data_IF_900414875693
#
_entry.id   IF_900414875693
#
_cell.length_a   1.000
_cell.length_b   1.000
_cell.length_c   1.000
_cell.angle_alpha   90.00
_cell.angle_beta   90.00
_cell.angle_gamma   90.00
#
_symmetry.space_group_name_H-M   'P 1'
#
loop_
_entity.id
_entity.type
_entity.pdbx_description
1 polymer ?
#
# COMPACT_ATOMS: atom_id res chain seq x y z
N UNK A 1 -4.28 2.01 32.88
CA UNK A 1 -3.34 2.85 32.91
C UNK A 1 -3.04 3.76 32.12
N UNK A 2 -2.66 4.95 32.82
CA UNK A 2 -3.19 6.35 32.21
C UNK A 2 -2.47 6.52 31.34
N UNK A 3 -3.07 7.29 30.04
CA UNK A 3 -2.52 7.39 29.04
C UNK A 3 -1.32 8.42 28.76
N UNK A 4 0.37 8.59 28.33
CA UNK A 4 1.05 9.45 28.60
C UNK A 4 0.91 10.59 27.61
N UNK A 5 0.79 10.37 26.97
CA UNK A 5 -0.16 12.02 25.85
C UNK A 5 -1.16 11.62 25.26
N UNK A 6 -2.33 12.82 24.95
CA UNK A 6 -3.43 13.15 24.61
C UNK A 6 -3.84 12.05 23.55
N UNK A 7 -2.85 12.09 22.58
CA UNK A 7 -3.11 11.44 21.24
C UNK A 7 -2.99 10.25 21.28
N UNK A 8 -2.41 9.11 22.56
CA UNK A 8 -2.50 8.05 22.77
C UNK A 8 -3.84 7.67 22.15
N UNK A 9 -5.05 7.63 22.38
CA UNK A 9 -6.31 7.27 21.95
C UNK A 9 -6.78 6.96 20.45
N UNK A 10 -5.60 8.33 19.95
CA UNK A 10 -6.03 7.91 18.39
C UNK A 10 -5.13 7.13 17.43
N UNK A 11 -3.76 6.65 18.21
CA UNK A 11 -2.63 6.20 18.14
C UNK A 11 -3.19 4.79 17.22
N UNK A 12 -2.58 4.49 15.92
CA UNK A 12 -3.02 3.57 15.07
C UNK A 12 -2.11 1.86 15.79
N UNK A 13 -0.96 2.51 16.82
CA UNK A 13 -0.20 2.07 17.26
C UNK A 13 -0.14 1.50 18.80
N UNK A 14 -1.10 1.95 19.46
CA UNK A 14 -1.57 2.20 20.01
C UNK A 14 -1.12 0.76 21.70
N UNK A 15 -1.85 -0.26 20.97
CA UNK A 15 -1.64 -1.59 21.79
C UNK A 15 -0.41 -2.37 21.23
N UNK A 16 0.35 -1.97 20.92
CA UNK A 16 1.90 -2.31 20.99
C UNK A 16 3.00 -0.79 20.74
N UNK A 17 2.66 0.27 20.94
CA UNK A 17 3.77 1.33 21.40
C UNK A 17 4.54 1.19 22.58
N UNK A 18 5.93 0.82 22.33
CA UNK A 18 7.21 0.93 23.24
C UNK A 18 7.24 1.73 24.59
N UNK A 19 7.03 2.78 23.56
CA UNK A 19 6.69 4.19 24.75
C UNK A 19 5.70 4.19 25.47
N UNK A 20 4.34 3.89 25.09
CA UNK A 20 3.10 3.51 26.28
C UNK A 20 2.91 2.67 27.45
N UNK A 21 4.00 1.58 26.60
CA UNK A 21 3.74 0.27 27.76
C UNK A 21 5.40 0.49 28.22
N UNK A 22 6.13 1.57 28.40
CA UNK A 22 7.06 1.83 29.39
C UNK A 22 8.58 0.95 28.84
N UNK A 23 8.39 0.43 27.63
CA UNK A 23 9.56 -0.53 27.28
C UNK A 23 10.58 0.25 26.96
N UNK A 24 10.28 1.75 26.01
CA UNK A 24 11.40 2.74 25.96
C UNK A 24 10.80 4.04 26.45
N UNK A 25 11.57 4.25 27.69
CA UNK A 25 11.27 5.26 28.73
C UNK A 25 11.77 6.86 28.25
N UNK A 26 11.33 7.58 29.02
CA UNK A 26 11.37 9.18 28.30
C UNK A 26 12.92 9.22 29.28
N UNK A 27 13.53 10.09 28.25
CA UNK A 27 14.72 10.68 29.32
C UNK A 27 14.07 11.01 31.21
N UNK A 28 14.71 11.04 32.02
CA UNK A 28 14.77 11.64 33.15
C UNK A 28 14.35 13.48 32.76
N UNK A 29 14.57 13.92 32.23
CA UNK A 29 14.97 15.36 31.85
C UNK A 29 13.92 15.83 31.08
N UNK A 30 13.66 15.06 30.27
CA UNK A 30 12.18 15.70 28.87
C UNK A 30 10.91 15.71 29.41
N UNK A 31 10.90 17.24 28.92
CA UNK A 31 9.50 17.86 29.70
C UNK A 31 8.45 17.67 28.28
N UNK A 32 7.45 16.85 28.99
CA UNK A 32 6.31 16.42 28.24
C UNK A 32 5.29 17.35 27.40
N UNK A 33 5.67 17.34 26.23
CA UNK A 33 4.99 17.62 25.28
C UNK A 33 3.50 16.98 25.64
N UNK A 34 2.12 17.60 25.12
CA UNK A 34 0.70 17.09 25.60
C UNK A 34 0.50 16.23 23.94
N UNK A 35 1.84 16.17 23.10
CA UNK A 35 1.01 15.82 22.01
C UNK A 35 2.62 14.44 21.64
N UNK A 36 2.13 12.96 21.14
CA UNK A 36 3.21 12.44 20.92
C UNK A 36 4.18 12.92 19.65
N UNK A 37 5.33 12.90 19.80
CA UNK A 37 5.91 13.55 18.25
C UNK A 37 5.59 12.22 17.11
N UNK A 38 5.96 10.95 18.01
CA UNK A 38 5.66 9.55 17.08
C UNK A 38 4.47 9.46 16.46
N UNK A 39 3.10 9.87 17.49
CA UNK A 39 1.96 9.89 16.72
C UNK A 39 1.64 11.09 15.43
N UNK A 40 2.53 12.25 15.68
CA UNK A 40 2.50 13.32 15.10
C UNK A 40 2.97 13.00 13.80
N UNK A 41 4.08 12.31 13.73
CA UNK A 41 5.04 11.48 12.41
C UNK A 41 4.06 10.55 11.70
N UNK A 42 4.28 9.94 12.60
CA UNK A 42 3.11 8.46 11.82
C UNK A 42 1.70 9.00 11.37
N UNK A 43 0.77 10.22 11.63
CA UNK A 43 -0.35 10.22 11.11
C UNK A 43 -0.34 10.79 9.56
N UNK A 44 0.61 11.90 10.01
CA UNK A 44 1.60 12.74 8.69
C UNK A 44 1.80 11.68 7.37
N UNK A 45 2.68 10.14 7.83
CA UNK A 45 3.13 9.88 7.05
C UNK A 45 1.52 8.78 6.93
N UNK A 46 0.67 8.19 7.30
CA UNK A 46 -0.56 7.41 6.97
C UNK A 46 -1.41 8.60 6.16
N UNK A 47 -1.49 9.61 6.18
CA UNK A 47 -2.07 11.22 5.36
C UNK A 47 -1.25 10.97 4.14
N UNK A 48 -0.14 11.33 3.72
CA UNK A 48 0.48 11.21 2.86
C UNK A 48 0.60 9.82 2.13
N UNK A 49 0.34 9.12 2.90
CA UNK A 49 0.02 7.61 2.02
C UNK A 49 -1.43 7.22 0.79
N UNK A 50 -1.79 7.89 1.28
CA UNK A 50 -3.13 8.07 0.54
C UNK A 50 -3.79 6.21 1.10
N UNK A 51 -3.74 5.56 1.90
CA UNK A 51 -3.68 4.50 1.76
C UNK A 51 -5.65 4.32 2.24
N UNK A 52 -6.50 3.59 2.26
CA UNK A 52 -7.54 3.55 3.06
C UNK A 52 -8.00 3.61 4.15
N UNK A 53 -9.07 4.34 5.10
CA UNK A 53 -9.08 4.28 6.60
C UNK A 53 -9.94 2.61 6.51
N UNK A 54 -10.04 1.70 5.52
CA UNK A 54 -10.43 0.45 6.05
C UNK A 54 -9.15 -0.85 6.45
N UNK A 55 -8.23 -0.10 5.82
CA UNK A 55 -7.04 -0.67 5.78
C UNK A 55 -6.32 -0.27 7.11
N UNK A 56 -6.85 0.88 7.70
CA UNK A 56 -5.75 1.85 9.26
C UNK A 56 -5.01 0.20 9.98
N UNK A 57 -6.17 -1.09 10.09
CA UNK A 57 -5.35 -2.38 10.82
C UNK A 57 -4.61 -3.08 10.05
N UNK A 58 -4.02 -2.72 8.51
CA UNK A 58 -4.02 -3.84 7.77
C UNK A 58 -2.59 -3.60 8.26
N UNK A 59 -1.75 -4.38 9.10
CA UNK A 59 -0.25 -4.44 9.88
C UNK A 59 0.20 -6.10 10.62
N UNK A 60 1.32 -6.08 10.39
CA UNK A 60 2.01 -7.54 10.92
C UNK A 60 1.15 -7.70 12.18
N UNK A 61 0.93 -6.93 13.29
CA UNK A 61 -0.03 -7.65 14.46
C UNK A 61 -0.90 -7.83 13.89
N UNK A 62 -1.84 -7.48 13.33
CA UNK A 62 -3.38 -7.70 13.01
C UNK A 62 -3.24 -8.72 11.63
N UNK A 63 -1.80 -9.22 10.83
CA UNK A 63 -1.96 -9.87 10.13
C UNK A 63 -2.49 -11.12 10.12
N UNK A 64 -3.65 -12.61 9.88
CA UNK A 64 -3.93 -13.64 10.37
C UNK A 64 -3.24 -14.54 9.53
N UNK A 65 -2.59 -15.62 10.10
CA UNK A 65 -2.05 -16.87 8.97
C UNK A 65 -3.28 -17.92 9.33
N UNK A 66 -4.17 -18.13 8.16
CA UNK A 66 -4.82 -18.95 7.98
C UNK A 66 -4.61 -20.21 7.31
N UNK A 67 -5.97 -20.78 7.08
CA UNK A 67 -5.82 -22.42 5.93
C UNK A 67 -5.57 -21.84 4.79
N UNK A 68 -5.85 -20.34 4.12
CA UNK A 68 -5.92 -19.98 2.71
C UNK A 68 -4.42 -19.34 2.58
N UNK A 69 -3.57 -19.12 3.41
CA UNK A 69 -2.47 -18.14 2.97
C UNK A 69 -1.28 -19.34 3.82
N UNK A 70 -1.69 -20.48 4.62
CA UNK A 70 -0.81 -21.20 5.35
C UNK A 70 0.69 -21.35 4.78
N UNK A 71 0.32 -21.60 3.41
CA UNK A 71 1.49 -22.45 2.29
C UNK A 71 2.64 -21.12 2.25
N UNK A 72 2.23 -19.64 1.97
CA UNK A 72 3.08 -18.64 2.03
C UNK A 72 3.62 -18.06 3.69
N UNK A 73 3.42 -18.98 4.55
CA UNK A 73 3.57 -18.20 6.04
C UNK A 73 5.24 -18.07 6.70
N UNK A 74 5.92 -18.98 6.55
CA UNK A 74 7.14 -18.81 5.96
C UNK A 74 8.29 -17.31 5.64
N UNK A 75 7.38 -17.13 4.11
CA UNK A 75 7.29 -16.49 3.09
C UNK A 75 7.15 -14.85 3.64
N UNK A 76 6.07 -14.43 4.21
CA UNK A 76 5.18 -13.56 4.72
C UNK A 76 5.94 -13.23 6.26
N UNK A 77 6.06 -13.73 6.78
CA UNK A 77 7.17 -13.63 8.08
C UNK A 77 8.49 -12.82 7.80
N UNK A 78 9.11 -13.89 6.39
CA UNK A 78 10.14 -13.32 6.24
C UNK A 78 10.20 -11.84 5.71
N UNK A 79 9.04 -11.59 4.66
CA UNK A 79 8.87 -10.01 4.04
C UNK A 79 8.27 -9.36 5.39
N UNK A 80 7.80 -9.16 5.96
CA UNK A 80 7.60 -8.56 7.37
C UNK A 80 8.81 -7.82 7.87
N UNK A 81 9.84 -9.28 8.33
CA UNK A 81 11.38 -8.79 8.60
C UNK A 81 12.06 -8.30 7.87
N UNK A 82 12.20 -8.26 6.99
CA UNK A 82 13.18 -7.81 5.65
C UNK A 82 12.53 -6.39 4.79
N UNK A 83 11.32 -6.24 5.18
CA UNK A 83 10.92 -5.20 4.44
C UNK A 83 11.09 -4.11 3.82
N UNK A 84 12.33 -3.34 4.49
CA UNK A 84 13.01 -2.13 4.98
C UNK A 84 14.15 -2.66 3.78
N UNK A 85 14.68 -3.20 3.52
CA UNK A 85 15.52 -4.32 2.19
C UNK A 85 15.08 -4.17 1.25
N UNK A 86 13.69 -4.77 1.40
CA UNK A 86 13.01 -5.44 0.26
C UNK A 86 12.56 -3.70 -0.68
N UNK A 87 12.45 -2.87 0.25
CA UNK A 87 11.67 -1.63 -0.46
C UNK A 87 13.49 -0.67 -0.71
N UNK A 88 14.50 -0.71 0.16
CA UNK A 88 15.53 -0.63 -0.15
C UNK A 88 16.24 -0.84 -1.92
N UNK A 89 16.20 -1.92 -1.79
CA UNK A 89 16.85 -2.73 -3.12
C UNK A 89 15.57 -2.23 -4.30
N UNK A 90 14.53 -1.73 -4.38
CA UNK A 90 13.40 -2.13 -5.41
C UNK A 90 13.21 -3.21 -6.16
N UNK A 91 12.90 -4.15 -4.89
CA UNK A 91 12.55 -5.84 -5.15
C UNK A 91 10.72 -5.05 -4.95
N UNK A 92 10.34 -5.77 -5.90
CA UNK A 92 8.71 -5.66 -5.66
C UNK A 92 7.85 -7.22 -5.43
N UNK A 93 6.77 -6.69 -4.87
CA UNK A 93 5.99 -8.03 -4.45
C UNK A 93 4.40 -7.95 -5.49
N UNK A 94 3.90 -9.10 -5.91
CA UNK A 94 2.69 -9.18 -6.95
C UNK A 94 1.83 -9.52 -6.15
N UNK A 95 0.33 -9.55 -5.98
CA UNK A 95 -0.31 -10.59 -5.16
C UNK A 95 -2.06 -10.57 -6.31
N UNK A 96 -1.81 -11.86 -6.65
CA UNK A 96 -2.87 -12.10 -7.78
C UNK A 96 -3.29 -13.59 -7.57
N UNK A 97 -4.56 -13.05 -8.08
CA UNK A 97 -5.27 -14.34 -8.21
C UNK A 97 -7.15 -13.94 -8.51
N UNK A 98 -7.54 -14.67 -9.69
CA UNK A 98 -8.97 -14.28 -10.13
C UNK A 98 -9.77 -14.14 -9.00
N UNK A 99 -9.90 -15.08 -7.90
CA UNK A 99 -10.81 -15.05 -6.62
C UNK A 99 -10.80 -13.50 -6.31
N UNK A 100 -11.83 -13.11 -5.97
CA UNK A 100 -12.46 -11.67 -5.03
C UNK A 100 -11.97 -11.96 -3.75
N UNK A 101 -11.59 -10.88 -3.04
CA UNK A 101 -12.12 -10.83 -1.65
C UNK A 101 -11.10 -11.83 -0.62
N UNK A 102 -10.05 -12.71 -1.30
CA UNK A 102 -9.00 -13.26 -0.77
C UNK A 102 -7.74 -12.94 0.55
N UNK A 103 -7.61 -11.36 0.17
CA UNK A 103 -6.86 -10.41 1.39
C UNK A 103 -5.74 -10.17 0.54
N UNK A 104 -5.91 -9.94 -0.93
CA UNK A 104 -4.34 -9.25 -1.91
C UNK A 104 -4.02 -8.08 -1.60
N UNK A 105 -4.95 -6.95 -1.34
CA UNK A 105 -4.61 -5.28 -1.17
C UNK A 105 -4.57 -5.45 0.19
N UNK A 106 -5.46 -6.19 1.05
CA UNK A 106 -4.72 -6.23 2.83
C UNK A 106 -3.32 -6.53 2.92
N UNK A 107 -2.95 -7.68 1.64
CA UNK A 107 -1.55 -8.21 2.78
C UNK A 107 -0.33 -6.99 1.87
N UNK A 108 -0.69 -6.81 0.94
CA UNK A 108 0.17 -5.68 0.13
C UNK A 108 0.13 -4.49 0.93
N UNK A 109 -1.04 -4.16 1.86
CA UNK A 109 -0.51 -2.72 2.64
C UNK A 109 -0.04 -3.29 3.82
N UNK A 110 -0.31 -4.19 4.07
CA UNK A 110 -0.11 -4.69 5.32
C UNK A 110 1.63 -4.08 5.74
N UNK A 111 1.98 -5.34 4.45
CA UNK A 111 3.70 -4.82 4.42
C UNK A 111 4.20 -3.54 4.46
N UNK A 112 3.25 -2.54 3.77
CA UNK A 112 3.53 -1.21 3.62
C UNK A 112 3.10 -0.52 4.90
N UNK A 113 2.61 -0.96 5.42
CA UNK A 113 2.50 -0.44 6.65
C UNK A 113 3.41 -0.68 7.55
N UNK A 114 4.03 -1.85 7.49
CA UNK A 114 5.34 -2.32 8.57
C UNK A 114 6.15 -1.24 8.00
N UNK A 115 6.41 -0.78 6.89
CA UNK A 115 7.49 0.01 5.92
C UNK A 115 7.46 0.86 7.16
N UNK A 116 6.29 1.69 6.80
CA UNK A 116 5.53 2.79 7.26
C UNK A 116 6.15 3.28 8.61
N UNK A 117 5.52 2.46 9.38
CA UNK A 117 6.14 2.00 10.79
C UNK A 117 7.61 2.10 11.29
N UNK A 118 7.98 1.15 10.36
CA UNK A 118 9.68 1.22 11.04
C UNK A 118 10.61 2.31 9.98
N UNK A 119 10.37 3.04 9.22
CA UNK A 119 11.20 3.93 8.20
C UNK A 119 10.77 5.23 9.08
N UNK A 120 9.34 5.57 9.43
CA UNK A 120 8.81 6.63 9.83
C UNK A 120 9.44 8.04 10.92
N UNK A 121 9.95 7.13 11.78
CA UNK A 121 11.14 8.08 12.44
C UNK A 121 12.22 8.42 12.29
N UNK A 122 12.81 7.88 10.69
CA UNK A 122 13.99 7.90 9.99
C UNK A 122 13.82 9.65 9.27
N UNK A 123 14.88 10.54 9.93
CA UNK A 123 14.41 11.70 9.01
C UNK A 123 15.31 11.53 7.48
N UNK A 124 16.19 11.02 7.26
CA UNK A 124 16.78 10.71 6.21
C UNK A 124 15.58 10.03 4.92
N UNK A 125 14.86 9.52 5.51
CA UNK A 125 14.13 8.65 4.76
C UNK A 125 12.28 9.60 5.12
N UNK A 126 12.27 10.38 5.74
CA UNK A 126 10.89 11.24 5.87
C UNK A 126 10.80 12.64 6.03
N UNK A 127 10.09 13.04 5.46
CA UNK A 127 9.66 14.55 5.52
C UNK A 127 8.00 14.72 5.57
N UNK A 128 7.57 15.90 5.96
CA UNK A 128 6.68 16.08 6.13
C UNK A 128 5.18 16.30 5.03
N UNK A 129 6.40 16.00 3.95
CA UNK A 129 5.97 16.69 2.79
C UNK A 129 5.87 15.33 1.61
N UNK A 130 6.56 14.39 1.61
CA UNK A 130 7.19 13.15 0.86
C UNK A 130 6.63 12.16 1.29
N UNK A 131 5.42 11.21 0.82
CA UNK A 131 5.21 10.08 1.15
C UNK A 131 6.61 8.80 1.48
N UNK A 132 6.20 8.04 2.02
CA UNK A 132 7.16 6.62 2.10
C UNK A 132 6.48 5.73 1.32
N UNK A 133 5.17 5.87 1.41
CA UNK A 133 4.39 5.04 0.63
C UNK A 133 3.21 5.92 -0.22
N UNK A 134 2.73 5.21 -1.81
CA UNK A 134 1.54 6.19 -2.44
C UNK A 134 1.13 4.42 -2.48
N UNK A 135 -0.57 4.78 -2.25
CA UNK A 135 -1.48 3.99 -2.73
C UNK A 135 -2.43 4.53 -3.55
N UNK A 136 -2.20 3.73 -4.86
CA UNK A 136 -3.46 4.38 -6.04
C UNK A 136 -4.03 3.05 -6.23
N UNK A 137 -5.53 3.37 -5.96
CA UNK A 137 -6.11 2.88 -6.23
C UNK A 137 -6.68 2.50 -8.01
N UNK A 138 -5.91 1.43 -8.93
CA UNK A 138 -5.62 1.73 -10.42
C UNK A 138 -6.59 2.05 -11.12
N UNK A 139 -8.00 1.29 -11.03
CA UNK A 139 -8.89 1.77 -12.38
C UNK A 139 -9.69 3.24 -11.89
N UNK A 140 -9.56 3.96 -10.50
CA UNK A 140 -9.72 4.88 -10.54
C UNK A 140 -8.68 6.36 -10.86
N UNK A 141 -7.35 5.67 -10.69
CA UNK A 141 -6.10 6.69 -11.77
C UNK A 141 -6.66 6.69 -12.87
N UNK A 142 -7.09 5.65 -13.55
CA UNK A 142 -6.99 5.12 -14.99
C UNK A 142 -8.13 6.30 -15.10
N UNK A 143 -8.85 6.59 -14.35
CA UNK A 143 -10.72 7.55 -14.67
C UNK A 143 -10.08 8.95 -14.80
N UNK A 144 -9.30 9.01 -13.98
CA UNK A 144 -9.35 10.68 -13.77
C UNK A 144 -7.80 10.73 -15.15
N UNK A 145 -7.36 10.00 -15.08
CA UNK A 145 -6.97 10.28 -16.31
C UNK A 145 -7.30 10.38 -17.91
N UNK A 146 -8.13 9.97 -17.56
CA UNK A 146 -9.14 10.08 -18.81
C UNK A 146 -9.89 11.45 -18.82
N UNK A 147 -10.74 11.88 -17.96
CA UNK A 147 -11.03 13.04 -17.38
C UNK A 147 -10.51 14.29 -17.58
N UNK A 148 -8.73 14.38 -17.75
CA UNK A 148 -7.93 15.63 -18.37
C UNK A 148 -8.54 16.05 -19.61
N UNK A 149 -8.94 15.46 -20.55
CA UNK A 149 -9.47 15.92 -21.92
C UNK A 149 -10.60 16.44 -21.58
N UNK A 150 -11.25 15.89 -20.91
CA UNK A 150 -12.79 16.18 -20.84
C UNK A 150 -13.45 16.88 -19.65
N UNK A 151 -12.81 17.65 -19.01
CA UNK A 151 -13.38 18.82 -18.30
C UNK A 151 -12.39 20.42 -18.69
N UNK A 152 -11.23 19.83 -19.59
CA UNK A 152 -10.26 21.13 -19.90
C UNK A 152 -10.07 22.09 -18.35
N UNK A 153 -9.55 21.65 -17.72
CA UNK A 153 -9.76 22.07 -15.95
C UNK A 153 -7.72 21.73 -15.87
N UNK A 154 -7.29 22.99 -15.65
CA UNK A 154 -5.75 23.34 -15.74
C UNK A 154 -5.31 22.61 -14.36
N UNK A 155 -6.23 22.94 -13.22
CA UNK A 155 -5.44 22.27 -12.33
C UNK A 155 -5.57 21.22 -11.56
N UNK A 156 -7.38 20.58 -12.01
CA UNK A 156 -7.30 18.94 -12.34
C UNK A 156 -6.11 18.53 -12.97
N UNK A 157 -5.63 19.02 -14.06
CA UNK A 157 -4.44 18.12 -15.20
C UNK A 157 -3.78 18.12 -14.14
N UNK A 158 -3.14 19.44 -13.60
CA UNK A 158 -1.50 19.42 -12.79
C UNK A 158 -2.03 18.41 -11.48
N UNK A 159 -2.96 18.44 -10.75
CA UNK A 159 -3.08 17.37 -9.59
C UNK A 159 -2.86 15.87 -10.37
N UNK A 160 -3.28 15.38 -11.14
CA UNK A 160 -3.19 14.07 -12.01
C UNK A 160 -1.63 13.86 -12.39
N UNK A 161 -1.00 15.17 -13.30
CA UNK A 161 0.39 14.83 -12.79
C UNK A 161 1.37 14.65 -12.48
N UNK A 162 0.67 15.56 -10.98
CA UNK A 162 1.64 15.54 -9.61
C UNK A 162 1.53 14.69 -9.20
N UNK A 163 0.56 13.52 -9.34
CA UNK A 163 0.33 12.26 -9.01
C UNK A 163 1.25 11.15 -9.62
N UNK A 164 1.11 11.45 -10.77
CA UNK A 164 1.97 10.59 -11.63
C UNK A 164 3.64 10.82 -11.07
N UNK A 165 4.37 12.19 -11.18
CA UNK A 165 5.39 12.17 -10.32
C UNK A 165 5.96 11.74 -8.99
N UNK A 166 4.54 11.75 -8.19
CA UNK A 166 4.90 11.38 -7.38
C UNK A 166 4.61 9.37 -7.30
N UNK A 167 3.60 8.95 -7.96
CA UNK A 167 3.84 7.52 -8.26
C UNK A 167 5.54 6.74 -8.73
N UNK A 168 6.53 8.01 -9.79
CA UNK A 168 7.65 7.19 -9.99
C UNK A 168 8.67 7.44 -8.61
N UNK A 169 8.95 8.91 -7.92
CA UNK A 169 9.71 9.18 -7.00
C UNK A 169 9.50 8.28 -5.83
N UNK A 170 8.32 7.86 -5.36
CA UNK A 170 8.20 7.35 -3.87
C UNK A 170 8.74 5.91 -3.81
N UNK A 171 9.31 5.86 -2.37
CA UNK A 171 10.35 4.83 -1.63
C UNK A 171 9.52 3.31 -2.58
N UNK A 172 7.77 3.89 -2.15
CA UNK A 172 7.02 2.22 -2.44
C UNK A 172 5.85 2.39 -3.09
N UNK A 173 5.58 2.00 -4.03
CA UNK A 173 4.54 2.79 -5.12
C UNK A 173 3.27 1.23 -4.66
N UNK A 174 2.27 1.42 -4.40
CA UNK A 174 0.93 -0.02 -4.20
C UNK A 174 -0.15 0.84 -5.34
N UNK A 175 0.24 -0.05 -6.22
CA UNK A 175 -0.69 0.04 -7.33
C UNK A 175 -1.97 -1.43 -7.06
N UNK A 176 -3.35 -1.24 -6.57
CA UNK A 176 -3.81 -2.10 -6.20
C UNK A 176 -4.83 -2.32 -7.26
N UNK A 177 -5.36 -2.87 -7.63
CA UNK A 177 -6.74 -4.03 -8.46
C UNK A 177 -5.99 -3.75 -9.81
N UNK A 178 -5.05 -3.61 -10.21
CA UNK A 178 -4.60 -3.67 -11.55
C UNK A 178 -5.29 -4.59 -12.55
N UNK A 179 -5.27 -4.35 -14.09
CA UNK A 179 -6.07 -5.23 -14.95
C UNK A 179 -7.80 -4.41 -14.65
N UNK A 180 -8.12 -4.09 -13.59
CA UNK A 180 -9.44 -3.29 -13.59
C UNK A 180 -9.75 -2.01 -14.18
N UNK A 181 -10.65 -2.10 -15.38
CA UNK A 181 -11.03 -1.19 -16.06
C UNK A 181 -10.58 -1.20 -17.28
N UNK A 182 -10.80 -0.19 -17.86
CA UNK A 182 -10.63 0.52 -19.49
C UNK A 182 -9.14 0.68 -19.51
N UNK A 183 -7.99 -0.23 -20.55
CA UNK A 183 -6.95 0.46 -20.62
C UNK A 183 -6.45 0.99 -21.99
N UNK A 184 -6.84 2.41 -22.15
CA UNK A 184 -6.55 2.82 -23.57
C UNK A 184 -5.15 3.21 -23.72
N UNK A 185 -4.75 3.32 -24.60
CA UNK A 185 -2.93 3.18 -25.01
C UNK A 185 -2.87 4.31 -24.05
N UNK A 186 -3.03 5.85 -23.64
CA UNK A 186 -2.89 6.71 -23.15
C UNK A 186 -2.45 6.32 -21.67
N UNK A 187 -3.54 5.49 -21.04
CA UNK A 187 -3.45 4.97 -19.54
C UNK A 187 -1.91 4.43 -19.70
N UNK A 188 -1.82 3.13 -20.85
CA UNK A 188 -0.73 2.27 -20.63
C UNK A 188 0.57 3.02 -20.97
N UNK A 189 0.77 4.12 -22.23
CA UNK A 189 2.05 5.24 -21.97
C UNK A 189 2.28 5.79 -20.55
N UNK A 190 1.14 6.02 -19.56
CA UNK A 190 1.25 6.91 -18.50
C UNK A 190 2.06 5.26 -17.55
N UNK A 191 1.00 3.96 -17.55
CA UNK A 191 1.45 3.16 -16.57
C UNK A 191 2.91 2.72 -16.98
N UNK A 192 3.40 2.90 -18.30
CA UNK A 192 4.96 2.78 -18.89
C UNK A 192 5.63 3.50 -18.09
N UNK A 193 5.35 4.78 -18.56
CA UNK A 193 6.60 5.46 -17.79
C UNK A 193 6.45 5.61 -16.46
N UNK A 194 5.68 5.18 -16.11
CA UNK A 194 5.59 5.35 -14.30
C UNK A 194 7.08 3.77 -13.64
N UNK A 195 6.39 2.69 -14.51
CA UNK A 195 7.08 1.32 -14.29
C UNK A 195 8.21 1.29 -14.65
N UNK A 196 8.72 1.65 -15.81
CA UNK A 196 10.01 1.95 -16.38
C UNK A 196 10.85 2.99 -15.55
N UNK A 197 10.32 4.12 -15.54
CA UNK A 197 11.17 4.74 -14.49
C UNK A 197 11.31 4.24 -13.10
N UNK A 198 10.64 3.66 -12.50
CA UNK A 198 10.71 2.85 -11.16
C UNK A 198 11.94 1.69 -11.44
N UNK A 199 11.80 0.83 -12.09
CA UNK A 199 12.60 -0.26 -12.30
C UNK A 199 13.89 0.32 -12.41
N UNK A 200 14.49 1.68 -13.43
CA UNK A 200 15.68 2.09 -13.64
C UNK A 200 15.75 2.85 -12.54
N UNK A 201 15.11 3.41 -11.20
CA UNK A 201 16.14 3.84 -9.96
C UNK A 201 15.54 2.58 -9.34
N UNK A 202 15.29 1.43 -9.19
CA UNK A 202 15.45 1.18 -8.28
C UNK A 202 14.50 1.13 -6.85
N UNK A 203 12.99 1.50 -7.31
CA UNK A 203 11.98 1.91 -6.88
C UNK A 203 10.91 0.76 -7.05
N UNK A 204 10.65 0.11 -5.23
CA UNK A 204 9.64 -0.50 -5.09
C UNK A 204 8.44 -0.55 -5.28
N UNK A 205 7.73 -1.66 -6.34
CA UNK A 205 6.58 -1.90 -6.43
C UNK A 205 5.71 -2.82 -6.05
N UNK A 206 4.73 -2.53 -5.37
CA UNK A 206 3.99 -3.77 -4.89
C UNK A 206 2.69 -3.41 -5.84
N UNK A 207 2.18 -4.79 -5.85
CA UNK A 207 0.21 -4.61 -6.82
C UNK A 207 -0.20 -5.76 -6.66
N UNK A 208 -1.80 -5.42 -7.15
CA UNK A 208 -2.39 -6.55 -6.77
C UNK A 208 -3.15 -6.70 -7.89
N UNK A 209 -4.05 -7.97 -8.30
CA UNK A 209 -4.76 -8.28 -9.47
C UNK A 209 -5.98 -9.33 -9.31
N UNK A 210 -6.73 -8.84 -9.72
CA UNK A 210 -8.12 -9.70 -10.12
C UNK A 210 -7.81 -10.77 -11.10
N UNK A 211 -6.74 -10.41 -12.08
CA UNK A 211 -6.72 -11.26 -13.71
C UNK A 211 -5.23 -11.72 -13.26
N UNK A 212 -5.35 -13.17 -14.46
CA UNK A 212 -3.87 -13.82 -14.31
C UNK A 212 -3.04 -13.25 -14.99
N UNK A 213 -1.27 -14.00 -14.72
CA UNK A 213 -1.04 -12.77 -15.52
C UNK A 213 -0.71 -12.97 -17.13
N UNK A 214 -0.84 -14.03 -17.34
CA UNK A 214 -1.41 -13.97 -19.20
C UNK A 214 -2.47 -13.41 -19.48
N UNK A 215 -3.25 -12.89 -18.25
CA UNK A 215 -4.66 -11.97 -18.75
C UNK A 215 -4.28 -11.03 -18.97
N UNK A 216 -3.29 -10.30 -17.99
CA UNK A 216 -2.81 -9.02 -17.91
C UNK A 216 -1.53 -8.89 -19.42
N UNK A 217 -0.84 -10.06 -20.13
CA UNK A 217 -0.29 -9.74 -20.91
C UNK A 217 -1.04 -9.53 -22.07
N UNK A 218 -2.41 -9.22 -22.12
CA UNK A 218 -3.39 -9.47 -23.31
C UNK A 218 -2.97 -7.77 -23.64
N UNK A 219 -2.80 -7.40 -24.89
CA UNK A 219 -3.04 -5.87 -25.39
C UNK A 219 -3.96 -5.00 -25.12
N UNK A 220 -5.01 -5.51 -25.17
CA UNK A 220 -6.87 -5.21 -24.55
C UNK A 220 -6.47 -4.56 -22.68
N UNK A 221 -5.64 -4.99 -22.07
CA UNK A 221 -5.09 -5.41 -21.15
C UNK A 221 -3.91 -3.94 -20.62
N UNK A 222 -2.47 -4.72 -20.15
CA UNK A 222 -1.60 -4.13 -19.93
C UNK A 222 -0.76 -4.08 -21.02
N UNK A 223 -0.70 -5.01 -21.72
CA UNK A 223 0.41 -5.43 -22.53
C UNK A 223 1.10 -6.16 -22.27
N UNK A 224 2.14 -7.59 -23.05
CA UNK A 224 3.28 -7.80 -22.86
C UNK A 224 4.75 -6.83 -21.99
N UNK A 225 4.65 -5.68 -22.88
CA UNK A 225 6.10 -4.99 -22.20
C UNK A 225 5.94 -4.51 -21.10
N UNK A 226 4.68 -4.17 -20.34
CA UNK A 226 4.36 -3.34 -19.34
C UNK A 226 4.39 -4.58 -18.12
N UNK A 227 4.13 -5.60 -18.38
CA UNK A 227 3.79 -7.14 -17.60
C UNK A 227 5.12 -7.53 -17.45
N UNK A 228 5.80 -7.66 -18.35
CA UNK A 228 7.30 -7.95 -18.06
C UNK A 228 8.40 -7.14 -17.42
N UNK A 229 7.88 -5.54 -17.44
CA UNK A 229 8.68 -5.12 -16.40
C UNK A 229 8.56 -4.75 -14.94
N UNK A 230 7.01 -4.80 -14.90
CA UNK A 230 6.13 -5.14 -13.51
C UNK A 230 6.93 -6.95 -12.72
N UNK A 231 7.24 -7.36 -13.73
CA UNK A 231 7.64 -8.56 -13.21
C UNK A 231 8.72 -8.69 -12.86
N UNK A 232 9.65 -7.65 -13.37
CA UNK A 232 11.56 -7.92 -13.13
C UNK A 232 11.15 -7.47 -11.22
N UNK A 233 12.50 -8.78 -11.14
CA UNK A 233 12.68 -8.64 -9.68
C UNK A 233 11.20 -8.53 -8.88
N UNK A 234 10.17 -9.29 -8.83
CA UNK A 234 9.58 -9.62 -8.20
C UNK A 234 8.80 -10.39 -7.96
N UNK A 235 8.22 -10.91 -6.44
CA UNK A 235 7.86 -12.23 -5.69
C UNK A 235 6.52 -12.20 -6.05
N UNK A 236 5.70 -13.39 -6.74
CA UNK A 236 4.57 -13.44 -6.74
C UNK A 236 3.99 -14.31 -5.77
N UNK A 237 3.25 -13.61 -4.80
CA UNK A 237 1.70 -14.45 -4.36
C UNK A 237 0.68 -14.70 -4.90
N UNK A 238 -0.02 -16.07 -5.14
CA UNK A 238 -0.72 -16.20 -5.30
C UNK A 238 -2.23 -17.05 -4.73
N UNK A 239 -2.33 -15.49 -4.42
CA UNK A 239 -3.46 -15.03 -2.77
C UNK A 239 -4.99 -15.87 -3.44
N UNK A 240 -5.19 -17.02 -3.62
CA UNK A 240 -6.45 -17.27 -3.85
C UNK A 240 -6.83 -17.66 -2.06
N UNK A 241 -8.30 -18.53 -2.28
CA UNK A 241 -8.88 -18.83 -0.70
C UNK A 241 -10.26 -18.43 -0.94
N UNK A 242 -10.91 -17.92 0.31
CA UNK A 242 -12.24 -17.69 0.33
C UNK A 242 -12.36 -16.25 0.60
N UNK A 243 -13.78 -15.75 -0.12
CA UNK A 243 -14.18 -14.08 -0.06
C UNK A 243 -14.25 -13.93 1.25
N UNK A 244 -13.26 -13.25 2.21
CA UNK A 244 -13.13 -12.60 3.60
C UNK A 244 -14.14 -11.76 3.77
N UNK A 245 -15.08 -10.98 2.58
CA UNK A 245 -16.14 -10.15 2.89
C UNK A 245 -16.94 -11.04 2.84
N UNK A 246 -17.77 -11.95 3.21
CA UNK A 246 -18.29 -12.61 3.28
C UNK A 246 -18.72 -12.53 4.91
N UNK A 247 -17.65 -12.94 5.75
CA UNK A 247 -18.00 -12.89 6.50
C UNK A 247 -18.26 -11.89 7.61
N UNK A 248 -18.37 -10.46 6.98
CA UNK A 248 -19.17 -9.58 7.64
C UNK A 248 -20.19 -8.67 7.32
N UNK A 249 -20.67 -10.29 5.68
CA UNK A 249 -22.33 -9.52 5.24
C UNK A 249 -23.45 -10.17 5.76
N UNK A 250 -24.23 -9.40 5.97
CA UNK A 250 -25.13 -10.57 6.61
C UNK A 250 -26.54 -10.12 5.58
N UNK A 251 -27.19 -11.43 5.25
CA UNK A 251 -28.20 -11.24 4.08
C UNK A 251 -29.67 -11.59 4.60
N UNK A 252 -30.42 -10.56 5.47
CA UNK A 252 -31.43 -10.56 6.13
C UNK A 252 -32.46 -11.69 4.89
N UNK A 253 -32.84 -12.90 5.42
CA UNK A 253 -34.19 -13.28 4.88
C UNK A 253 -35.45 -12.71 5.48
N UNK A 254 -36.08 -12.52 4.35
CA UNK A 254 -37.87 -12.11 4.91
C UNK A 254 -38.22 -13.33 5.15
N UNK A 255 -38.60 -13.37 6.26
CA UNK A 255 -39.34 -14.01 7.34
C UNK A 255 -40.72 -14.50 6.30
N UNK A 256 -41.25 -15.19 5.75
CA UNK A 256 -42.48 -16.03 5.09
C UNK A 256 -43.34 -16.83 6.23
#
# INVERSE_FOLDING_TARGET
MNEPYVTCTQCVVRDWCQRRNGTTPLPQDYTMNPECGGYILLNQALKLSQIPLEYQNANKRNFLIDTDNRMYKDYIIDTFNSIEEIVKNGNNLAFIHPQKGTGKSYTAIAFAMEYIFKSVMNPSLFNFESPLVLYIKYGSWANDLRQIYQLNDEDFTQKVLQQVKLMKTVPLLILDDIGNGRFTNYIKDFTYDVIDFRKENKKSTFFTSNLTLQQLEQENCLGDIITSRMLFNTVVYQLGGRDRRQEKSYILKPII
#
